data_IF_326405385056
#
_entry.id   IF_326405385056
#
_cell.length_a   1.000
_cell.length_b   1.000
_cell.length_c   1.000
_cell.angle_alpha   90.00
_cell.angle_beta   90.00
_cell.angle_gamma   90.00
#
_symmetry.space_group_name_H-M   'P 1'
#
loop_
_entity.id
_entity.type
_entity.pdbx_description
1 polymer ?
#
# COMPACT_ATOMS: atom_id res chain seq x y z
N UNK A 1 16.64 -11.70 21.67
CA UNK A 1 15.64 -11.41 20.62
C UNK A 1 14.23 -11.62 20.39
N UNK A 2 13.17 -10.91 20.43
CA UNK A 2 12.09 -10.79 20.97
C UNK A 2 11.03 -11.56 19.44
N UNK A 3 9.74 -11.72 20.34
CA UNK A 3 9.01 -12.50 19.64
C UNK A 3 8.31 -12.12 17.87
N UNK A 4 8.34 -10.62 18.32
CA UNK A 4 7.96 -9.56 17.19
C UNK A 4 9.16 -9.59 16.07
N UNK A 5 10.57 -9.41 16.22
CA UNK A 5 11.57 -9.89 15.28
C UNK A 5 11.67 -10.88 14.51
N UNK A 6 10.92 -12.32 15.34
CA UNK A 6 10.66 -13.92 14.29
C UNK A 6 9.62 -13.18 14.02
N UNK A 7 8.62 -13.08 14.37
CA UNK A 7 7.33 -13.08 13.44
C UNK A 7 7.41 -11.90 12.40
N UNK A 8 8.14 -10.85 12.50
CA UNK A 8 8.37 -10.04 11.23
C UNK A 8 9.39 -10.47 10.32
N UNK A 9 10.40 -11.61 10.53
CA UNK A 9 11.44 -11.92 9.68
C UNK A 9 12.78 -10.94 9.69
N UNK A 10 12.78 -10.30 10.32
CA UNK A 10 13.52 -8.86 10.47
C UNK A 10 14.77 -9.87 11.62
N UNK A 11 15.83 -9.14 11.27
CA UNK A 11 17.15 -9.38 11.97
C UNK A 11 17.24 -8.06 13.06
N UNK A 12 17.41 -8.86 13.98
CA UNK A 12 17.82 -7.96 15.53
C UNK A 12 18.22 -6.60 15.42
N UNK A 13 19.56 -6.65 14.53
CA UNK A 13 20.70 -5.26 14.35
C UNK A 13 19.30 -4.15 13.50
N UNK A 14 18.71 -4.76 13.03
CA UNK A 14 18.36 -3.77 11.70
C UNK A 14 16.69 -3.32 12.70
N UNK A 15 16.03 -4.60 13.80
CA UNK A 15 14.63 -3.72 14.43
C UNK A 15 15.45 -3.28 15.38
N UNK A 16 16.51 -2.98 15.49
CA UNK A 16 16.77 -2.00 16.93
C UNK A 16 17.50 -0.49 16.45
N UNK A 17 17.82 -0.68 14.95
CA UNK A 17 18.33 0.88 14.25
C UNK A 17 16.95 1.21 13.68
N UNK A 18 16.36 0.60 13.31
CA UNK A 18 14.89 1.30 12.50
C UNK A 18 13.59 1.37 13.36
N UNK A 19 13.55 0.99 14.60
CA UNK A 19 12.31 0.74 15.38
C UNK A 19 12.95 0.92 17.18
N UNK A 20 13.59 1.74 17.04
CA UNK A 20 14.18 2.30 18.68
C UNK A 20 12.93 2.65 19.50
N UNK A 21 12.31 3.49 18.75
CA UNK A 21 11.21 3.84 19.38
C UNK A 21 10.03 3.25 19.98
N UNK A 22 10.10 2.47 19.03
CA UNK A 22 9.00 1.13 19.38
C UNK A 22 9.71 0.10 20.61
N UNK A 23 11.11 0.58 20.45
CA UNK A 23 11.71 -0.40 21.73
C UNK A 23 11.46 0.11 23.10
N UNK A 24 11.94 1.45 22.77
CA UNK A 24 12.10 2.68 24.15
C UNK A 24 10.18 2.34 24.69
N UNK A 25 9.83 2.54 23.81
CA UNK A 25 8.08 2.57 24.29
C UNK A 25 7.48 1.74 25.07
N UNK A 26 7.30 0.60 24.51
CA UNK A 26 6.74 -0.55 24.05
C UNK A 26 7.74 -2.12 25.22
N UNK A 27 8.77 -2.15 24.97
CA UNK A 27 9.72 -3.15 25.01
C UNK A 27 10.38 -3.11 26.26
N UNK A 28 10.79 -1.73 26.67
CA UNK A 28 11.52 -1.51 27.86
C UNK A 28 11.06 -1.59 28.89
N UNK A 29 11.44 -2.42 30.22
CA UNK A 29 10.94 -2.40 31.64
C UNK A 29 11.00 -0.77 31.99
N UNK A 30 9.69 -0.32 31.99
CA UNK A 30 9.39 0.95 33.28
C UNK A 30 9.99 0.55 34.41
N UNK A 31 11.67 0.71 34.62
CA UNK A 31 12.12 1.16 36.21
C UNK A 31 11.86 2.18 36.38
N UNK A 32 10.81 2.62 37.23
CA UNK A 32 10.35 4.06 37.44
C UNK A 32 11.39 4.47 38.36
N UNK A 33 12.21 5.50 37.72
CA UNK A 33 13.00 6.79 37.71
C UNK A 33 11.90 8.13 38.47
N UNK A 34 12.87 8.36 39.37
CA UNK A 34 12.07 9.50 40.37
C UNK A 34 11.94 10.77 39.05
N UNK A 35 10.82 11.53 39.27
CA UNK A 35 10.67 12.13 38.00
C UNK A 35 11.56 13.48 37.91
N UNK A 36 12.09 13.46 36.18
CA UNK A 36 12.60 14.34 36.17
C UNK A 36 11.76 15.35 35.14
N UNK A 37 11.68 16.89 35.43
CA UNK A 37 10.89 17.24 34.66
C UNK A 37 10.67 16.99 33.23
N UNK A 38 9.83 17.95 32.73
CA UNK A 38 9.71 17.36 31.24
C UNK A 38 9.79 18.13 30.13
N UNK A 39 11.01 18.06 29.78
CA UNK A 39 11.71 18.09 28.33
C UNK A 39 10.56 18.17 27.09
N UNK A 40 10.10 19.14 26.35
CA UNK A 40 8.97 19.19 25.10
C UNK A 40 9.25 18.76 24.60
N UNK A 41 8.70 17.69 23.68
CA UNK A 41 8.59 16.70 22.71
C UNK A 41 8.81 17.33 21.17
N UNK A 42 10.02 16.78 20.74
CA UNK A 42 10.39 17.36 19.38
C UNK A 42 9.82 16.24 18.59
N UNK A 43 8.55 15.77 18.03
CA UNK A 43 7.96 14.49 17.83
C UNK A 43 7.41 15.18 16.64
N UNK A 44 6.71 16.32 16.67
CA UNK A 44 5.47 16.85 15.58
C UNK A 44 6.12 16.80 14.06
N UNK A 45 7.48 17.06 13.79
CA UNK A 45 8.22 16.77 11.98
C UNK A 45 7.68 14.97 11.70
N UNK A 46 7.71 13.88 12.93
CA UNK A 46 8.10 12.40 12.18
C UNK A 46 6.23 12.05 12.20
N UNK A 47 5.50 12.73 12.96
CA UNK A 47 4.00 12.46 12.98
C UNK A 47 3.89 13.01 11.36
N UNK A 48 3.74 14.20 11.05
CA UNK A 48 3.76 14.33 9.95
C UNK A 48 3.85 14.02 8.83
N UNK A 49 5.07 13.21 8.74
CA UNK A 49 5.47 12.45 7.28
C UNK A 49 4.83 11.19 7.35
N UNK A 50 4.20 10.57 8.94
CA UNK A 50 3.95 9.42 8.97
C UNK A 50 2.43 9.45 8.42
N UNK A 51 1.91 10.32 8.69
CA UNK A 51 0.57 10.59 8.42
C UNK A 51 0.16 11.14 6.52
N UNK A 52 1.31 11.59 5.87
CA UNK A 52 1.69 12.29 4.74
C UNK A 52 1.69 10.85 3.76
N UNK A 53 2.69 9.92 3.97
CA UNK A 53 3.13 8.42 3.84
C UNK A 53 2.25 8.04 3.97
N UNK A 54 0.90 7.93 4.99
CA UNK A 54 -0.26 6.84 5.48
C UNK A 54 -1.49 7.51 4.04
N UNK A 55 -1.65 8.65 4.24
CA UNK A 55 -2.76 9.08 3.16
C UNK A 55 -1.93 9.28 1.87
N UNK A 56 -1.20 8.76 1.30
CA UNK A 56 -0.24 8.48 0.12
C UNK A 56 -0.41 6.96 -0.24
N UNK A 57 -0.04 6.12 0.44
CA UNK A 57 -0.60 4.79 0.50
C UNK A 57 -2.32 4.03 0.65
N UNK A 58 -2.97 4.72 1.50
CA UNK A 58 -4.66 4.64 1.07
C UNK A 58 -4.74 5.16 -0.68
N UNK A 59 -4.31 6.26 -0.88
CA UNK A 59 -4.45 6.25 -2.43
C UNK A 59 -4.00 6.06 -2.91
N UNK A 60 -3.24 5.39 -3.40
CA UNK A 60 -2.78 4.62 -3.86
C UNK A 60 -3.48 2.91 -4.02
N UNK A 61 -3.35 2.42 -2.63
CA UNK A 61 -4.09 1.34 -2.72
C UNK A 61 -5.81 1.88 -3.07
N UNK A 62 -6.43 2.74 -3.54
CA UNK A 62 -7.84 3.11 -3.95
C UNK A 62 -7.50 3.06 -5.12
N UNK A 63 -6.10 3.56 -6.10
CA UNK A 63 -6.15 3.72 -7.30
C UNK A 63 -5.71 2.07 -8.11
N UNK A 64 -4.69 1.66 -6.89
CA UNK A 64 -4.81 -0.23 -7.46
C UNK A 64 -6.20 -0.78 -7.84
N UNK A 65 -6.46 -0.66 -6.60
CA UNK A 65 -8.23 -1.43 -6.47
C UNK A 65 -9.29 -0.87 -7.96
N UNK A 66 -9.21 -0.03 -8.04
CA UNK A 66 -9.77 0.76 -9.19
C UNK A 66 -9.36 0.24 -10.67
N UNK A 67 -8.20 0.08 -10.74
CA UNK A 67 -7.34 -0.52 -11.94
C UNK A 67 -8.06 -1.90 -12.24
N UNK A 68 -7.35 -2.98 -10.88
CA UNK A 68 -7.93 -3.85 -10.67
C UNK A 68 -9.03 -4.03 -11.34
N UNK A 69 -10.28 -3.78 -10.50
CA UNK A 69 -11.65 -3.58 -11.48
C UNK A 69 -11.70 -3.72 -12.88
N UNK A 70 -11.67 -2.42 -13.51
CA UNK A 70 -11.16 -2.20 -15.19
C UNK A 70 -10.62 -3.16 -15.94
N UNK A 71 -9.32 -4.01 -15.18
CA UNK A 71 -8.81 -5.38 -15.86
C UNK A 71 -9.67 -6.37 -15.47
N UNK A 72 -10.27 -7.00 -14.89
CA UNK A 72 -11.27 -7.84 -14.35
C UNK A 72 -11.79 -7.93 -15.19
N UNK A 73 -12.96 -6.34 -15.92
CA UNK A 73 -13.55 -6.67 -16.49
C UNK A 73 -13.03 -6.73 -17.99
N UNK A 74 -12.39 -6.35 -18.38
CA UNK A 74 -12.00 -6.54 -19.59
C UNK A 74 -11.33 -8.31 -19.94
N UNK A 75 -10.61 -8.99 -19.26
CA UNK A 75 -10.50 -10.32 -19.31
C UNK A 75 -12.22 -10.88 -19.16
N UNK A 76 -12.93 -10.33 -19.00
CA UNK A 76 -14.58 -11.00 -18.85
C UNK A 76 -14.67 -10.94 -20.26
N UNK A 77 -14.87 -9.77 -20.72
CA UNK A 77 -15.08 -9.42 -21.74
C UNK A 77 -14.78 -10.32 -23.11
N UNK A 78 -13.16 -10.26 -22.88
CA UNK A 78 -12.06 -11.02 -23.15
C UNK A 78 -12.33 -12.32 -23.37
N UNK A 79 -12.70 -12.98 -22.65
CA UNK A 79 -12.87 -14.53 -22.22
C UNK A 79 -14.31 -14.83 -23.12
N UNK A 80 -14.94 -13.88 -23.22
CA UNK A 80 -16.99 -14.13 -23.08
C UNK A 80 -16.95 -13.81 -25.47
N UNK A 81 -15.63 -12.84 -25.89
CA UNK A 81 -15.64 -12.72 -27.40
C UNK A 81 -14.67 -14.03 -27.44
N UNK A 82 -13.79 -14.38 -26.73
CA UNK A 82 -13.22 -15.45 -27.20
C UNK A 82 -13.76 -16.87 -26.94
N UNK A 83 -14.68 -17.35 -26.17
CA UNK A 83 -16.07 -18.30 -26.61
C UNK A 83 -17.00 -18.07 -27.90
N UNK A 84 -17.19 -16.60 -27.86
CA UNK A 84 -17.77 -16.39 -28.95
C UNK A 84 -17.02 -17.08 -30.64
N UNK A 85 -15.55 -16.77 -30.37
CA UNK A 85 -15.13 -16.52 -31.78
C UNK A 85 -14.80 -18.06 -32.28
N UNK A 86 -14.74 -18.77 -30.76
CA UNK A 86 -14.38 -20.64 -30.75
C UNK A 86 -15.68 -21.24 -31.29
N UNK A 87 -17.13 -20.76 -30.82
CA UNK A 87 -18.12 -20.98 -31.02
C UNK A 87 -18.98 -20.56 -32.57
N UNK A 88 -17.95 -19.86 -33.48
CA UNK A 88 -17.96 -19.67 -34.38
C UNK A 88 -18.46 -18.44 -35.39
N UNK A 89 -18.64 -17.61 -33.97
CA UNK A 89 -19.82 -16.48 -33.98
C UNK A 89 -18.93 -15.10 -35.35
N UNK A 90 -19.18 -14.81 -35.84
CA UNK A 90 -18.74 -13.53 -36.19
C UNK A 90 -18.39 -12.31 -35.09
N UNK A 91 -17.43 -12.00 -34.90
CA UNK A 91 -17.02 -10.98 -34.17
C UNK A 91 -17.73 -9.74 -35.21
N UNK A 92 -18.14 -8.47 -34.28
CA UNK A 92 -18.90 -7.53 -34.58
C UNK A 92 -17.54 -6.55 -34.24
N UNK A 93 -16.48 -6.23 -34.74
CA UNK A 93 -15.40 -5.67 -33.90
C UNK A 93 -16.21 -4.09 -34.01
N UNK A 94 -15.99 -3.51 -32.39
CA UNK A 94 -15.98 -2.48 -31.79
C UNK A 94 -15.29 -1.51 -32.38
N UNK A 95 -16.59 -0.36 -32.62
CA UNK A 95 -16.51 0.72 -33.76
C UNK A 95 -14.88 1.24 -32.85
N UNK A 96 -14.14 1.42 -33.83
CA UNK A 96 -12.92 2.41 -33.22
C UNK A 96 -13.47 3.82 -32.97
N UNK A 97 -13.67 4.35 -32.49
CA UNK A 97 -13.83 6.16 -32.91
C UNK A 97 -13.08 6.56 -33.63
N UNK A 98 -13.22 6.85 -34.36
CA UNK A 98 -12.83 7.45 -35.78
C UNK A 98 -12.20 9.03 -35.50
N UNK A 99 -10.99 9.17 -34.71
CA UNK A 99 -10.55 10.76 -34.57
C UNK A 99 -10.53 11.67 -36.01
N UNK A 100 -11.22 12.27 -36.10
CA UNK A 100 -10.80 12.96 -37.24
C UNK A 100 -9.38 13.94 -37.14
N UNK A 101 -9.10 13.77 -38.89
CA UNK A 101 -7.78 13.87 -39.35
C UNK A 101 -7.98 15.50 -39.35
N UNK A 102 -6.90 16.30 -38.59
CA UNK A 102 -6.56 17.85 -38.80
C UNK A 102 -6.40 17.63 -39.82
N UNK A 103 -6.77 19.07 -40.91
CA UNK A 103 -6.14 19.26 -42.21
C UNK A 103 -5.58 20.60 -41.73
#
# INVERSE_FOLDING_TARGET
MTAIERHLGVPHATFHRHYADLIDAHFRPRIPAPAQPATPTESSGSDARTEANLSRLRKENTDLRRTLALYEEAIRQLALENDALRGGAAVVPLPTRTMPASS
#
